data_IF_818060863292
#
_entry.id   IF_818060863292
#
_cell.length_a   1.000
_cell.length_b   1.000
_cell.length_c   1.000
_cell.angle_alpha   90.00
_cell.angle_beta   90.00
_cell.angle_gamma   90.00
#
_symmetry.space_group_name_H-M   'P 1'
#
loop_
_entity.id
_entity.type
_entity.pdbx_description
1 polymer ?
#
# COMPACT_ATOMS: atom_id res chain seq x y z
N UNK A 1 -13.03 -12.49 26.76
CA UNK A 1 -12.24 -12.80 26.68
C UNK A 1 -11.28 -11.81 26.25
N UNK A 2 -9.62 -11.30 26.48
CA UNK A 2 -8.95 -10.59 26.06
C UNK A 2 -7.93 -11.07 25.20
N UNK A 3 -8.43 -10.53 23.66
CA UNK A 3 -7.44 -11.03 22.90
C UNK A 3 -6.04 -10.67 22.93
N UNK A 4 -4.97 -11.20 22.21
CA UNK A 4 -4.00 -10.87 22.30
C UNK A 4 -3.11 -10.13 21.19
N UNK A 5 -3.46 -9.03 21.40
CA UNK A 5 -2.83 -8.34 19.75
C UNK A 5 -1.43 -7.60 19.84
N UNK A 6 -0.86 -8.25 18.53
CA UNK A 6 1.16 -7.81 19.10
C UNK A 6 1.26 -7.28 17.79
N UNK A 7 1.75 -6.50 17.43
CA UNK A 7 2.31 -5.85 15.94
C UNK A 7 3.90 -5.51 16.13
N UNK A 8 4.08 -6.23 15.12
CA UNK A 8 5.45 -6.22 14.73
C UNK A 8 6.01 -6.01 13.16
N UNK A 9 6.82 -4.88 13.63
CA UNK A 9 6.94 -3.64 12.60
C UNK A 9 8.53 -4.67 11.61
N UNK A 10 8.54 -4.96 10.22
CA UNK A 10 9.10 -5.80 9.70
C UNK A 10 9.82 -4.60 8.98
N UNK A 11 9.24 -3.69 8.21
CA UNK A 11 10.23 -2.65 7.77
C UNK A 11 8.78 -1.14 8.07
N UNK A 12 9.77 0.09 7.13
CA UNK A 12 8.90 0.97 7.20
C UNK A 12 8.76 1.69 8.49
N UNK A 13 9.96 1.86 9.28
CA UNK A 13 9.61 2.29 10.77
C UNK A 13 10.56 3.24 10.97
N UNK A 14 11.21 4.50 11.24
CA UNK A 14 12.02 5.31 11.92
C UNK A 14 12.74 5.63 10.47
N UNK A 15 12.28 5.49 9.06
CA UNK A 15 12.66 5.69 7.53
C UNK A 15 11.83 5.74 6.77
N UNK A 16 12.38 6.23 5.44
CA UNK A 16 11.06 6.36 4.30
C UNK A 16 11.07 4.99 3.25
N UNK A 17 11.25 3.87 4.32
CA UNK A 17 11.07 2.54 3.88
C UNK A 17 10.10 1.94 3.32
N UNK A 18 9.94 0.91 2.64
CA UNK A 18 8.99 -0.25 2.27
C UNK A 18 8.20 -0.57 3.43
N UNK A 19 6.59 -0.26 3.46
CA UNK A 19 5.59 -0.85 4.60
C UNK A 19 5.42 -2.24 4.65
N UNK A 20 5.88 -2.75 5.67
CA UNK A 20 5.39 -4.16 5.79
C UNK A 20 5.26 -4.20 7.35
N UNK A 21 4.30 -5.04 7.74
CA UNK A 21 3.56 -5.03 9.29
C UNK A 21 3.46 -6.35 9.47
N UNK A 22 3.22 -7.07 10.49
CA UNK A 22 2.99 -8.36 10.72
C UNK A 22 1.85 -8.18 12.19
N UNK A 23 1.16 -8.40 11.99
CA UNK A 23 -0.41 -7.70 12.99
C UNK A 23 -0.54 -9.33 13.35
N UNK A 24 -0.78 -9.65 14.89
CA UNK A 24 -1.10 -11.22 15.43
C UNK A 24 -2.42 -10.77 16.20
N UNK A 25 -3.20 -11.39 15.97
CA UNK A 25 -4.86 -11.82 16.38
C UNK A 25 -4.55 -12.67 16.91
N UNK A 26 -4.51 -13.27 17.91
CA UNK A 26 -4.37 -13.92 18.88
C UNK A 26 -3.56 -15.15 18.04
N UNK A 27 -4.31 -16.20 17.28
CA UNK A 27 -3.51 -17.52 16.61
C UNK A 27 -3.40 -17.12 15.34
N UNK A 28 -3.79 -15.80 14.80
CA UNK A 28 -4.05 -15.67 13.09
C UNK A 28 -3.03 -14.64 12.90
N UNK A 29 -2.33 -14.69 11.59
CA UNK A 29 -1.19 -13.53 11.68
C UNK A 29 -1.47 -13.18 10.56
N UNK A 30 -1.98 -11.85 10.40
CA UNK A 30 -1.85 -10.75 9.40
C UNK A 30 -0.68 -10.44 8.71
N UNK A 31 -0.51 -10.26 7.80
CA UNK A 31 0.63 -9.35 7.07
C UNK A 31 -0.24 -7.97 6.38
N UNK A 32 0.24 -6.88 6.91
CA UNK A 32 -0.46 -5.58 6.83
C UNK A 32 0.53 -5.06 5.55
N UNK A 33 0.43 -5.07 4.28
CA UNK A 33 1.50 -4.48 3.06
C UNK A 33 2.57 -5.42 3.21
N UNK A 34 3.00 -5.72 1.85
CA UNK A 34 4.60 -5.97 1.67
C UNK A 34 5.01 -5.17 0.52
N UNK A 35 5.53 -4.12 0.99
CA UNK A 35 6.42 -3.03 -0.08
C UNK A 35 7.54 -3.76 -0.21
N UNK A 36 8.34 -3.42 -0.99
CA UNK A 36 9.43 -2.88 -1.56
C UNK A 36 10.15 -1.68 -1.82
N UNK A 37 11.32 -1.35 -2.32
CA UNK A 37 12.05 -0.23 -2.50
C UNK A 37 12.97 -0.35 -3.67
N UNK A 38 13.86 0.51 -4.21
CA UNK A 38 14.81 0.36 -5.25
C UNK A 38 16.29 -0.20 -4.66
N UNK A 39 16.21 -0.33 -3.71
CA UNK A 39 17.25 -0.59 -2.60
C UNK A 39 17.31 -2.85 -2.88
N UNK A 40 16.08 -2.96 -2.99
CA UNK A 40 15.91 -4.26 -2.76
C UNK A 40 16.48 -4.95 -1.44
N UNK A 41 16.22 -4.60 -0.31
CA UNK A 41 16.99 -5.35 0.63
C UNK A 41 16.31 -6.36 0.88
N UNK A 42 17.28 -7.73 0.77
CA UNK A 42 16.83 -8.58 1.30
C UNK A 42 17.05 -9.69 2.89
N UNK A 43 17.38 -8.51 3.28
CA UNK A 43 17.73 -8.52 5.23
C UNK A 43 16.24 -8.41 5.55
N UNK A 44 15.29 -6.82 4.84
CA UNK A 44 14.14 -7.48 5.34
C UNK A 44 13.10 -8.50 4.63
N UNK A 45 13.44 -8.80 3.24
CA UNK A 45 12.92 -10.30 2.78
C UNK A 45 12.97 -11.67 3.75
N UNK A 46 14.13 -11.60 4.11
CA UNK A 46 14.66 -12.89 4.91
C UNK A 46 13.37 -12.97 6.63
N UNK A 47 13.18 -11.86 7.02
CA UNK A 47 12.61 -11.35 7.99
C UNK A 47 11.66 -11.74 7.50
N UNK A 48 10.97 -11.47 6.23
CA UNK A 48 9.20 -11.77 5.94
C UNK A 48 9.33 -13.38 6.04
N UNK A 49 10.74 -13.86 5.00
CA UNK A 49 10.33 -15.32 4.67
C UNK A 49 9.99 -16.51 5.75
N UNK A 50 10.96 -15.77 6.84
CA UNK A 50 11.17 -17.00 8.19
C UNK A 50 9.52 -16.74 8.59
N UNK A 51 8.30 -15.92 8.16
CA UNK A 51 7.09 -15.35 8.92
C UNK A 51 6.31 -16.05 7.92
N UNK A 52 6.33 -16.11 6.77
CA UNK A 52 5.79 -16.85 5.80
C UNK A 52 4.60 -17.69 6.25
N UNK A 53 5.03 -18.78 7.27
CA UNK A 53 4.33 -20.03 7.24
C UNK A 53 3.29 -20.24 8.01
N UNK A 54 3.65 -19.27 8.73
CA UNK A 54 2.05 -18.53 9.70
C UNK A 54 0.88 -17.65 9.57
N UNK A 55 1.42 -17.18 8.16
CA UNK A 55 0.60 -15.96 7.86
C UNK A 55 -0.67 -16.77 7.39
N UNK A 56 -1.62 -15.84 8.00
CA UNK A 56 -3.47 -16.19 7.70
C UNK A 56 -3.82 -15.21 5.83
N UNK A 57 -3.49 -14.54 6.12
CA UNK A 57 -3.75 -13.61 4.99
C UNK A 57 -2.92 -12.28 5.15
N UNK A 58 -2.90 -11.84 3.96
CA UNK A 58 -2.26 -10.42 3.06
C UNK A 58 -3.07 -9.60 3.10
N UNK A 59 -2.93 -8.40 3.38
CA UNK A 59 -4.06 -7.11 3.17
C UNK A 59 -3.27 -5.89 2.78
N UNK A 60 -3.59 -5.35 1.39
CA UNK A 60 -2.62 -4.29 0.72
C UNK A 60 -3.39 -3.27 0.76
N UNK A 61 -3.04 -2.52 0.77
CA UNK A 61 -3.47 -0.58 0.96
C UNK A 61 -3.65 -0.26 -0.22
N UNK A 62 -2.35 0.19 -0.86
CA UNK A 62 -2.09 0.64 -2.45
C UNK A 62 -1.52 0.37 -2.91
N UNK A 63 -1.45 0.63 -4.58
CA UNK A 63 -1.16 -0.26 -5.64
C UNK A 63 0.29 0.19 -6.09
N UNK A 64 1.42 0.63 -5.60
CA UNK A 64 2.20 1.30 -5.30
C UNK A 64 3.53 0.38 -4.53
N UNK A 65 5.00 0.34 -5.10
CA UNK A 65 5.41 -0.37 -5.12
C UNK A 65 6.15 -0.48 -3.38
N UNK A 66 5.81 0.59 -2.63
CA UNK A 66 5.94 0.69 -1.40
C UNK A 66 5.06 -0.23 -0.49
N UNK A 67 4.17 -0.96 -1.16
CA UNK A 67 3.06 -1.30 -0.35
C UNK A 67 3.01 -2.47 -0.76
N UNK A 68 3.26 -3.25 -2.04
CA UNK A 68 3.09 -4.77 -2.90
C UNK A 68 4.29 -4.67 -2.94
N UNK A 69 5.43 -3.97 -3.64
CA UNK A 69 6.40 -4.62 -4.27
C UNK A 69 6.90 -5.45 -4.18
N UNK A 70 6.92 -6.45 -2.80
CA UNK A 70 8.07 -7.54 -2.59
C UNK A 70 6.83 -8.69 -2.95
N UNK A 71 5.42 -8.55 -3.20
CA UNK A 71 4.57 -9.72 -3.39
C UNK A 71 4.82 -10.32 -4.12
N UNK A 72 5.22 -10.56 -5.48
CA UNK A 72 5.64 -11.74 -6.46
C UNK A 72 7.00 -12.28 -6.35
N UNK A 73 7.46 -11.67 -4.96
CA UNK A 73 8.78 -12.58 -4.46
C UNK A 73 8.64 -13.33 -3.52
N UNK A 74 7.62 -12.61 -3.22
CA UNK A 74 7.30 -13.34 -1.98
C UNK A 74 6.69 -14.70 -2.03
N UNK A 75 5.75 -14.71 -3.09
CA UNK A 75 4.76 -15.49 -3.70
C UNK A 75 5.95 -16.65 -4.37
N UNK A 76 6.68 -16.25 -5.56
CA UNK A 76 7.50 -16.82 -5.90
C UNK A 76 8.46 -18.11 -5.79
N UNK A 77 9.45 -16.84 -4.85
CA UNK A 77 10.76 -17.18 -4.16
C UNK A 77 10.58 -17.61 -2.75
N UNK A 78 9.59 -17.30 -2.21
CA UNK A 78 9.30 -17.56 -0.69
C UNK A 78 8.37 -18.28 -0.03
N UNK A 79 7.17 -18.38 -1.07
CA UNK A 79 6.42 -20.00 -1.10
C UNK A 79 4.98 -19.32 0.19
N UNK A 80 4.76 -18.36 -0.03
CA UNK A 80 3.53 -17.55 0.05
C UNK A 80 2.43 -18.22 -0.05
N UNK A 81 1.56 -18.64 0.49
CA UNK A 81 0.41 -19.36 -0.23
C UNK A 81 -1.26 -18.96 0.41
N UNK A 82 -1.08 -17.83 1.16
CA UNK A 82 -1.88 -17.31 2.05
C UNK A 82 -2.45 -16.19 0.96
N UNK A 83 -3.90 -16.60 1.18
CA UNK A 83 -4.66 -15.47 0.78
C UNK A 83 -4.44 -13.75 1.02
N UNK A 84 -4.59 -12.85 -0.32
CA UNK A 84 -4.19 -12.00 -0.42
C UNK A 84 -5.26 -10.73 -0.66
N UNK A 85 -5.81 -9.97 0.23
CA UNK A 85 -6.88 -9.13 0.01
C UNK A 85 -6.82 -7.86 -0.70
N UNK A 86 -7.47 -7.12 -1.30
CA UNK A 86 -7.08 -5.93 -1.67
C UNK A 86 -8.21 -5.27 -2.76
N UNK A 87 -8.58 -3.60 -2.99
CA UNK A 87 -9.73 -3.77 -3.14
C UNK A 87 -9.33 -3.84 -4.87
N UNK A 88 -10.32 -3.64 -5.59
CA UNK A 88 -10.79 -4.09 -6.83
C UNK A 88 -9.77 -2.93 -7.78
N UNK A 89 -9.41 -1.51 -7.34
CA UNK A 89 -8.31 -1.02 -8.23
C UNK A 89 -7.25 -1.06 -7.59
N UNK A 90 -6.68 -1.42 -6.77
CA UNK A 90 -5.99 -1.91 -6.30
C UNK A 90 -4.73 -3.21 -6.96
N UNK A 91 -5.85 -3.78 -7.38
CA UNK A 91 -5.57 -5.38 -7.89
C UNK A 91 -5.14 -4.86 -9.17
N UNK A 92 -6.40 -4.03 -9.77
CA UNK A 92 -5.69 -3.70 -11.52
C UNK A 92 -4.21 -2.67 -11.86
N UNK A 93 -4.26 -1.94 -10.48
CA UNK A 93 -3.34 -0.77 -10.63
C UNK A 93 -2.55 -1.54 -10.13
N UNK A 94 -1.94 -1.97 -9.23
CA UNK A 94 -1.41 -2.55 -8.79
C UNK A 94 -0.10 -3.62 -9.87
N UNK A 95 -0.87 -4.49 -10.46
CA UNK A 95 -0.61 -5.16 -11.60
C UNK A 95 -0.09 -4.61 -12.73
N UNK A 96 -0.39 -3.32 -12.65
CA UNK A 96 0.13 -2.81 -13.61
C UNK A 96 1.38 -1.85 -13.36
N UNK A 97 1.76 -1.39 -12.31
CA UNK A 97 2.51 -0.67 -11.53
C UNK A 97 3.45 -1.59 -11.15
N UNK A 98 3.49 -3.35 -10.85
CA UNK A 98 4.89 -4.05 -11.12
C UNK A 98 4.88 -4.45 -12.34
N UNK A 99 4.50 -4.11 -13.27
CA UNK A 99 4.69 -4.60 -14.49
C UNK A 99 5.43 -3.66 -15.37
N UNK A 100 4.90 -2.29 -15.13
CA UNK A 100 5.69 -0.72 -15.68
C UNK A 100 7.15 -0.86 -14.76
N UNK A 101 7.18 -1.10 -13.44
CA UNK A 101 8.32 -1.58 -12.47
C UNK A 101 9.71 -2.69 -12.74
N UNK A 102 8.79 -3.49 -12.81
CA UNK A 102 9.58 -4.99 -13.56
C UNK A 102 10.71 -4.45 -15.51
N UNK A 103 9.56 -3.90 -16.21
CA UNK A 103 9.95 -3.65 -17.16
C UNK A 103 11.34 -2.03 -17.30
N UNK A 104 10.68 -1.32 -16.18
CA UNK A 104 11.76 -0.43 -16.08
C UNK A 104 13.36 -0.72 -15.63
N UNK A 105 13.19 -1.79 -14.96
CA UNK A 105 14.35 -2.38 -14.57
C UNK A 105 15.14 -3.19 -15.51
N UNK A 106 14.07 -3.91 -16.33
CA UNK A 106 14.90 -4.86 -16.95
C UNK A 106 15.39 -4.25 -18.62
N UNK A 107 15.18 -3.04 -18.75
CA UNK A 107 15.22 -1.68 -20.11
C UNK A 107 16.18 -1.43 -19.39
N UNK A 108 17.24 -0.99 -18.29
CA UNK A 108 18.30 -0.56 -17.48
C UNK A 108 19.52 -1.86 -17.43
N UNK A 109 18.79 -2.22 -16.53
CA UNK A 109 19.71 -3.34 -15.90
C UNK A 109 19.45 -5.28 -15.94
N UNK A 110 19.99 -5.86 -15.44
CA UNK A 110 19.53 -7.33 -15.77
C UNK A 110 19.03 -7.89 -14.46
N UNK A 111 17.63 -7.41 -14.58
CA UNK A 111 16.82 -7.92 -13.35
C UNK A 111 16.35 -9.32 -13.08
N UNK A 112 16.82 -10.00 -12.08
CA UNK A 112 16.49 -11.29 -12.16
C UNK A 112 16.16 -11.84 -10.62
N UNK A 113 15.90 -10.59 -9.83
CA UNK A 113 14.72 -11.20 -8.48
C UNK A 113 13.55 -11.73 -9.01
N UNK A 114 12.82 -11.15 -9.88
CA UNK A 114 11.30 -11.92 -10.53
C UNK A 114 10.61 -11.47 -12.02
N UNK A 115 10.40 -12.48 -12.48
CA UNK A 115 9.10 -12.13 -13.66
C UNK A 115 8.09 -11.69 -13.78
N UNK A 116 8.13 -11.25 -15.13
CA UNK A 116 6.22 -11.02 -15.39
C UNK A 116 5.30 -11.97 -14.84
N UNK A 117 5.39 -13.00 -15.16
CA UNK A 117 4.94 -14.18 -14.78
C UNK A 117 4.86 -14.69 -13.34
N UNK A 118 6.07 -14.25 -12.22
CA UNK A 118 5.99 -14.01 -11.50
C UNK A 118 5.05 -12.93 -10.54
N UNK A 119 4.73 -11.52 -11.34
CA UNK A 119 3.60 -11.22 -11.07
C UNK A 119 2.32 -11.86 -11.20
N UNK A 120 2.01 -12.57 -12.57
CA UNK A 120 1.09 -12.64 -12.79
C UNK A 120 0.09 -13.86 -11.43
N UNK A 121 1.43 -14.49 -11.25
CA UNK A 121 0.99 -15.82 -10.15
C UNK A 121 1.11 -15.14 -9.09
N UNK A 122 1.42 -13.86 -8.73
CA UNK A 122 1.06 -13.38 -7.57
C UNK A 122 -0.14 -12.43 -7.24
N UNK A 123 -0.54 -12.40 -8.38
CA UNK A 123 -2.19 -11.09 -8.82
C UNK A 123 -2.71 -12.26 -8.88
N UNK A 124 -3.10 -13.82 -9.09
CA UNK A 124 -3.72 -14.84 -9.23
C UNK A 124 -4.39 -15.02 -8.38
N UNK A 125 -3.58 -14.80 -6.81
CA UNK A 125 -3.84 -15.45 -5.40
C UNK A 125 -4.91 -14.09 -4.97
N UNK A 126 -5.15 -12.44 -5.18
CA UNK A 126 -5.61 -11.68 -4.81
C UNK A 126 -6.84 -11.88 -5.16
N UNK A 127 -7.45 -11.72 -3.91
CA UNK A 127 -9.13 -12.00 -3.70
C UNK A 127 -9.32 -10.50 -3.73
N UNK A 128 -10.39 -10.01 -4.69
CA UNK A 128 -10.86 -8.31 -4.61
C UNK A 128 -11.99 -8.69 -3.92
N UNK A 129 -12.17 -7.21 -3.28
CA UNK A 129 -13.08 -6.89 -2.49
C UNK A 129 -13.48 -5.83 -2.58
N UNK A 130 -14.85 -4.81 -1.87
CA UNK A 130 -15.48 -3.75 -2.35
C UNK A 130 -15.18 -3.11 -0.77
N UNK A 131 -15.21 -1.67 -1.14
CA UNK A 131 -14.99 -0.93 0.15
C UNK A 131 -16.46 -1.35 1.02
N UNK A 132 -16.75 -0.85 2.31
CA UNK A 132 -17.52 -1.25 3.30
C UNK A 132 -18.18 -2.90 3.10
N UNK A 133 -17.24 -3.87 2.36
CA UNK A 133 -17.68 -5.32 2.27
C UNK A 133 -16.84 -5.83 3.30
N UNK A 134 -17.57 -5.96 4.11
CA UNK A 134 -16.91 -7.58 5.37
C UNK A 134 -16.67 -8.75 4.61
N UNK A 135 -15.58 -9.86 5.08
CA UNK A 135 -14.98 -10.70 4.61
C UNK A 135 -14.70 -11.33 5.87
N UNK A 136 -15.25 -12.69 6.12
CA UNK A 136 -14.83 -13.60 7.05
C UNK A 136 -13.31 -14.03 6.30
N UNK A 137 -12.04 -14.26 7.24
CA UNK A 137 -11.34 -15.17 7.10
C UNK A 137 -11.17 -16.50 7.04
N UNK A 138 -11.17 -17.20 6.14
CA UNK A 138 -11.13 -18.65 5.97
C UNK A 138 -10.45 -19.42 7.32
N UNK A 139 -11.18 -20.12 7.67
CA UNK A 139 -9.96 -21.08 8.89
C UNK A 139 -9.69 -19.98 10.27
N UNK A 140 -9.82 -19.09 10.25
CA UNK A 140 -9.67 -18.39 11.78
C UNK A 140 -10.46 -17.96 12.79
N UNK A 141 -10.35 -17.48 13.70
CA UNK A 141 -10.92 -17.85 14.61
C UNK A 141 -12.01 -16.44 15.15
N UNK A 142 -12.72 -15.83 13.53
CA UNK A 142 -14.25 -14.89 13.84
C UNK A 142 -13.00 -13.80 13.50
N UNK A 143 -12.23 -13.45 13.19
CA UNK A 143 -11.75 -12.20 12.01
C UNK A 143 -11.92 -11.89 10.99
N UNK A 144 -12.58 -10.24 11.03
CA UNK A 144 -13.11 -10.40 10.09
C UNK A 144 -12.48 -8.58 9.05
N UNK A 145 -12.31 -8.41 7.79
CA UNK A 145 -11.46 -7.46 7.57
C UNK A 145 -12.78 -6.91 6.59
N UNK A 146 -12.30 -5.65 6.87
CA UNK A 146 -13.05 -4.46 6.26
C UNK A 146 -12.55 -3.66 5.42
N UNK A 147 -12.43 -3.38 4.04
CA UNK A 147 -11.65 -1.98 3.55
C UNK A 147 -12.50 -0.68 3.49
N UNK A 148 -11.79 0.15 3.70
CA UNK A 148 -12.66 1.65 3.48
C UNK A 148 -11.53 2.21 2.78
N UNK A 149 -12.60 3.70 2.51
CA UNK A 149 -11.95 4.46 1.59
C UNK A 149 -10.61 5.40 2.35
N UNK A 150 -9.52 5.28 1.74
CA UNK A 150 -8.85 6.07 2.47
C UNK A 150 -7.96 7.36 1.77
N UNK A 151 -8.26 7.34 0.19
CA UNK A 151 -8.43 8.97 -0.67
C UNK A 151 -6.93 9.15 -1.09
N UNK A 152 -6.62 8.41 -0.88
CA UNK A 152 -4.55 8.54 -1.59
C UNK A 152 -4.57 8.61 -2.83
N UNK A 153 -4.75 7.19 -3.08
CA UNK A 153 -4.48 7.11 -4.22
C UNK A 153 -5.80 6.14 -4.47
N UNK A 154 -6.17 5.70 -6.21
CA UNK A 154 -7.14 4.87 -6.29
C UNK A 154 -7.38 3.56 -6.23
N UNK A 155 -8.26 3.23 -5.36
CA UNK A 155 -9.02 1.94 -4.64
C UNK A 155 -7.95 1.90 -3.45
N UNK A 156 -7.11 2.54 -2.92
CA UNK A 156 -6.26 2.78 -1.33
C UNK A 156 -7.14 2.53 -0.48
N UNK A 157 -6.71 1.94 0.27
CA UNK A 157 -7.53 1.12 1.68
C UNK A 157 -7.18 1.52 3.00
N UNK A 158 -7.93 1.55 3.91
CA UNK A 158 -7.87 1.79 5.26
C UNK A 158 -8.51 0.57 5.31
N UNK A 159 -7.71 -0.21 6.16
CA UNK A 159 -8.12 -1.51 6.82
C UNK A 159 -8.53 -2.07 8.04
N UNK A 160 -10.28 -1.91 8.22
CA UNK A 160 -10.94 -2.20 8.91
C UNK A 160 -10.57 -3.78 9.88
N UNK A 161 -10.15 -3.94 11.03
CA UNK A 161 -9.66 -5.47 11.79
C UNK A 161 -10.83 -5.94 12.64
N UNK A 162 -11.64 -6.82 12.60
CA UNK A 162 -12.61 -7.02 13.26
C UNK A 162 -12.55 -8.34 14.43
N UNK A 163 -12.29 -8.50 15.46
CA UNK A 163 -12.69 -10.14 15.83
C UNK A 163 -14.10 -10.29 16.81
N UNK A 164 -14.99 -11.05 15.92
CA UNK A 164 -16.32 -11.14 16.71
C UNK A 164 -17.00 -9.64 16.74
N UNK A 165 -16.91 -8.73 15.91
CA UNK A 165 -17.29 -7.43 16.00
C UNK A 165 -17.18 -6.53 17.73
N UNK A 166 -16.06 -7.30 18.68
CA UNK A 166 -16.13 -6.69 19.62
C UNK A 166 -14.77 -5.88 19.76
N UNK A 167 -13.48 -5.95 19.22
CA UNK A 167 -12.54 -5.60 19.26
C UNK A 167 -12.07 -5.07 17.73
N UNK A 168 -11.69 -4.09 17.46
CA UNK A 168 -11.39 -2.98 16.23
C UNK A 168 -10.35 -2.63 16.34
N UNK A 169 -9.32 -2.96 15.32
CA UNK A 169 -8.08 -2.88 14.81
C UNK A 169 -8.15 -1.86 13.30
N UNK A 170 -7.61 -0.86 13.30
CA UNK A 170 -7.58 0.01 12.31
C UNK A 170 -5.98 0.14 11.42
N UNK A 171 -5.83 -0.66 10.71
CA UNK A 171 -4.83 -0.18 9.64
C UNK A 171 -4.85 0.95 8.79
N UNK A 172 -4.10 2.31 9.23
CA UNK A 172 -4.87 3.55 8.32
C UNK A 172 -3.14 4.16 8.21
N UNK A 173 -2.44 4.07 6.99
CA UNK A 173 -1.41 4.36 6.74
C UNK A 173 -1.41 5.25 4.73
N UNK A 174 -0.69 6.62 4.85
CA UNK A 174 -0.94 7.25 3.71
C UNK A 174 -2.74 7.71 3.64
N UNK A 175 -3.56 7.99 4.22
CA UNK A 175 -4.58 8.30 4.27
C UNK A 175 -4.59 9.68 4.50
N UNK A 176 -5.44 9.90 3.05
CA UNK A 176 -6.36 11.72 2.86
C UNK A 176 -7.14 12.07 3.29
N UNK A 177 -7.74 12.72 4.27
CA UNK A 177 -8.70 12.98 4.36
C UNK A 177 -9.47 14.38 3.42
N UNK A 178 -8.54 15.28 3.15
CA UNK A 178 -9.11 16.20 2.17
C UNK A 178 -9.69 15.45 1.17
N UNK A 179 -10.93 16.17 0.18
CA UNK A 179 -11.35 15.72 -1.09
C UNK A 179 -10.18 16.28 -1.86
N UNK A 180 -9.70 16.03 -2.92
CA UNK A 180 -8.71 16.00 -4.03
C UNK A 180 -10.10 16.14 -5.34
N UNK A 181 -9.50 16.50 -6.83
CA UNK A 181 -9.92 16.12 -8.21
C UNK A 181 -11.01 15.28 -8.34
N UNK A 182 -10.10 14.23 -7.98
CA UNK A 182 -10.44 12.71 -8.51
C UNK A 182 -11.27 11.87 -7.50
N UNK A 183 -10.61 12.06 -6.07
CA UNK A 183 -10.86 11.37 -5.37
C UNK A 183 -11.52 11.79 -3.86
N UNK A 184 -12.36 11.51 -2.95
CA UNK A 184 -13.17 11.46 -1.89
C UNK A 184 -11.83 11.55 -0.90
N UNK A 185 -12.14 12.20 -0.04
CA UNK A 185 -11.36 11.85 1.25
C UNK A 185 -11.58 10.96 2.25
N UNK A 186 -10.60 10.12 2.66
CA UNK A 186 -10.68 9.03 3.66
C UNK A 186 -11.96 9.17 4.66
N UNK A 187 -12.75 8.01 4.93
CA UNK A 187 -14.27 8.18 5.69
C UNK A 187 -13.87 7.86 7.20
N UNK A 188 -13.55 8.26 8.10
CA UNK A 188 -13.25 7.94 9.13
C UNK A 188 -14.57 7.30 10.08
N UNK A 189 -16.26 7.67 10.09
CA UNK A 189 -17.37 8.10 10.48
C UNK A 189 -17.87 7.02 10.93
N UNK A 190 -17.53 5.78 9.93
CA UNK A 190 -17.94 4.07 10.57
C UNK A 190 -16.96 3.85 11.72
N UNK A 191 -15.66 4.45 11.80
CA UNK A 191 -14.83 3.76 12.88
C UNK A 191 -15.06 5.10 14.09
N UNK A 192 -15.16 4.05 15.24
CA UNK A 192 -15.81 5.09 16.61
C UNK A 192 -15.01 5.34 17.65
N UNK A 193 -14.19 3.85 18.41
CA UNK A 193 -13.61 3.55 18.85
C UNK A 193 -12.84 2.63 18.93
N UNK A 194 -11.39 2.88 18.25
CA UNK A 194 -10.33 1.85 18.22
C UNK A 194 -9.74 1.05 18.98
N UNK A 195 -9.50 -0.10 19.28
CA UNK A 195 -8.80 -0.50 19.88
C UNK A 195 -7.13 -0.52 19.83
N UNK A 196 -6.60 -0.53 18.59
CA UNK A 196 -5.31 -0.24 17.76
C UNK A 196 -5.85 0.23 16.44
N UNK A 197 -5.32 2.12 16.93
CA UNK A 197 -5.09 2.38 15.57
C UNK A 197 -3.25 2.41 15.28
N UNK A 198 -2.86 1.95 14.33
CA UNK A 198 -1.79 1.42 12.97
C UNK A 198 -1.36 2.99 12.38
N UNK A 199 -0.87 4.07 12.03
CA UNK A 199 -1.12 5.32 11.12
C UNK A 199 0.56 5.39 11.10
N UNK A 200 0.68 6.31 10.25
CA UNK A 200 1.71 6.57 9.60
C UNK A 200 1.85 8.22 10.43
N UNK A 201 3.37 8.65 10.59
CA UNK A 201 3.68 10.07 10.85
C UNK A 201 4.29 10.99 9.64
N UNK A 202 4.53 10.83 8.82
CA UNK A 202 5.69 11.30 7.42
C UNK A 202 5.29 12.61 7.51
N UNK A 203 3.62 13.07 7.76
CA UNK A 203 3.56 14.29 7.00
C UNK A 203 3.22 15.01 8.36
N UNK A 204 3.41 14.75 9.81
CA UNK A 204 2.86 14.59 11.31
C UNK A 204 3.56 16.67 11.61
N UNK A 205 4.73 17.02 10.77
CA UNK A 205 5.27 18.51 11.21
C UNK A 205 4.68 18.56 10.06
N UNK A 206 4.38 18.59 8.88
CA UNK A 206 4.68 19.39 7.45
C UNK A 206 2.96 20.67 7.45
N UNK A 207 3.28 21.31 7.18
CA UNK A 207 2.04 22.35 7.34
C UNK A 207 2.06 22.29 5.36
N UNK A 208 0.92 21.75 5.29
CA UNK A 208 0.02 21.53 4.17
C UNK A 208 0.02 22.82 3.56
N UNK A 209 0.54 23.15 2.39
CA UNK A 209 -0.24 24.52 1.67
C UNK A 209 -1.92 23.75 0.77
N UNK A 210 -2.83 24.85 0.56
CA UNK A 210 -3.73 24.71 0.13
C UNK A 210 -3.93 24.28 -1.23
N UNK A 211 -4.80 23.74 -1.66
CA UNK A 211 -4.57 22.42 -3.26
C UNK A 211 -4.98 23.84 -3.98
N UNK A 212 -5.43 24.84 -3.58
CA UNK A 212 -5.42 26.05 -4.92
C UNK A 212 -4.26 26.75 -5.20
N UNK A 213 -3.27 27.06 -4.18
CA UNK A 213 -2.31 27.61 -3.40
C UNK A 213 -1.09 26.59 -4.41
N UNK A 214 -1.20 25.64 -4.38
CA UNK A 214 -0.52 24.33 -4.99
C UNK A 214 -0.66 24.45 -6.01
N UNK A 215 -1.89 24.11 -6.72
CA UNK A 215 -2.16 24.28 -8.10
C UNK A 215 -1.63 25.32 -8.72
N UNK A 216 -1.72 26.55 -8.68
CA UNK A 216 -1.41 27.89 -9.00
C UNK A 216 -0.18 27.53 -9.29
N UNK A 217 0.74 27.33 -8.07
CA UNK A 217 2.22 27.57 -8.52
C UNK A 217 2.79 26.62 -9.19
N UNK A 218 2.12 25.08 -9.17
CA UNK A 218 2.42 24.37 -10.33
C UNK A 218 2.39 24.62 -11.67
N UNK A 219 1.19 25.49 -12.22
CA UNK A 219 0.52 26.24 -13.55
C UNK A 219 1.60 27.29 -13.87
N UNK A 220 1.70 28.30 -12.71
CA UNK A 220 2.68 28.86 -12.97
C UNK A 220 4.45 28.69 -13.36
N UNK A 221 4.52 27.92 -12.42
CA UNK A 221 6.30 27.19 -12.90
C UNK A 221 5.62 26.29 -14.74
N UNK A 222 4.97 25.68 -14.87
CA UNK A 222 5.36 24.99 -16.09
C UNK A 222 4.22 26.42 -17.30
N UNK A 223 4.00 27.04 -17.19
CA UNK A 223 3.82 28.36 -18.15
C UNK A 223 5.25 29.36 -18.34
N UNK A 224 5.97 29.27 -17.56
CA UNK A 224 7.09 29.82 -17.28
C UNK A 224 8.33 29.71 -17.89
N UNK A 225 8.54 28.14 -17.96
CA UNK A 225 9.42 26.74 -18.71
C UNK A 225 8.83 27.09 -20.28
N UNK A 226 7.84 26.81 -20.62
CA UNK A 226 7.17 27.07 -21.45
C UNK A 226 7.33 28.30 -22.29
N UNK A 227 7.29 29.21 -21.68
CA UNK A 227 8.06 30.68 -22.01
C UNK A 227 9.42 30.97 -22.75
N UNK A 228 9.96 30.22 -21.40
CA UNK A 228 11.35 30.14 -21.12
C UNK A 228 11.69 29.84 -22.36
N UNK A 229 11.65 28.09 -22.78
CA UNK A 229 11.64 27.53 -24.60
C UNK A 229 11.38 28.22 -25.27
N UNK A 230 10.15 29.02 -25.48
CA UNK A 230 10.29 29.65 -26.50
C UNK A 230 11.07 30.94 -26.95
N UNK A 231 11.33 31.42 -25.94
CA UNK A 231 11.89 32.68 -25.96
C UNK A 231 13.42 32.30 -26.48
N UNK A 232 14.19 31.47 -26.20
CA UNK A 232 15.72 30.73 -26.46
C UNK A 232 15.27 30.33 -27.76
N UNK A 233 14.14 29.63 -28.24
CA UNK A 233 14.37 29.14 -29.56
C UNK A 233 13.81 30.56 -30.79
N UNK A 234 13.46 31.14 -30.34
CA UNK A 234 13.25 32.42 -31.11
C UNK A 234 14.14 33.23 -31.01
N UNK A 235 15.08 33.36 -30.18
CA UNK A 235 16.16 33.84 -29.82
C UNK A 235 17.54 33.35 -30.95
N UNK A 236 17.58 32.44 -31.29
CA UNK A 236 18.64 31.50 -31.97
C UNK A 236 17.74 31.45 -33.16
N UNK A 237 16.29 31.19 -33.59
CA UNK A 237 15.74 31.42 -35.53
C UNK A 237 16.08 32.46 -35.83
N UNK A 238 16.49 33.94 -35.33
CA UNK A 238 16.33 35.14 -35.73
C UNK A 238 17.97 35.55 -35.60
#
# INVERSE_FOLDING_TARGET
MTSIVKLEALSGVRDDGPLCYLLQVDETYLLLDCGWDESFDMGYIDAVKARVPMISAVLISYADPTHLGALPYLVAKCGLTSPVYATVPVFKMGQMFMYDWVNGHMNVEDFELFSLDDVDSAFERVQQVKYNQTVLLKGDNGIQITPLPAGHMIGGAIWKISKMGDEEIVYAVDFNHKKERHLNGCIFDTISRPHLLITDAYNALYNQPRRKDRDEQLVTKMLKYVIAIYTYYRAFVV
#
